data_IF_172696149175
#
_entry.id   IF_172696149175
#
_cell.length_a   1.000
_cell.length_b   1.000
_cell.length_c   1.000
_cell.angle_alpha   90.00
_cell.angle_beta   90.00
_cell.angle_gamma   90.00
#
_symmetry.space_group_name_H-M   'P 1'
#
loop_
_entity.id
_entity.type
_entity.pdbx_description
1 polymer ?
#
# COMPACT_ATOMS: atom_id res chain seq x y z
N UNK A 1 -0.68 -3.97 -34.32
CA UNK A 1 -1.08 -4.20 -32.80
C UNK A 1 -1.50 -3.01 -32.31
N UNK A 2 -2.20 -2.37 -32.68
CA UNK A 2 -2.52 -0.91 -32.08
C UNK A 2 -3.66 -0.78 -31.56
N UNK A 3 -4.73 -1.65 -31.86
CA UNK A 3 -5.72 -1.27 -31.45
C UNK A 3 -6.69 -1.33 -29.97
N UNK A 4 -5.97 -2.02 -29.05
CA UNK A 4 -6.30 -2.54 -28.10
C UNK A 4 -6.41 -1.22 -26.88
N UNK A 5 -4.90 -0.47 -27.22
CA UNK A 5 -5.42 0.01 -25.96
C UNK A 5 -5.99 1.70 -26.31
N UNK A 6 -6.19 1.92 -27.71
CA UNK A 6 -6.33 2.91 -28.28
C UNK A 6 -8.13 2.88 -27.97
N UNK A 7 -8.90 1.30 -27.97
CA UNK A 7 -9.97 0.85 -27.84
C UNK A 7 -10.37 1.01 -26.49
N UNK A 8 -9.30 1.08 -25.66
CA UNK A 8 -9.49 1.01 -24.27
C UNK A 8 -9.49 2.50 -23.72
N UNK A 9 -8.98 3.36 -24.17
CA UNK A 9 -8.45 5.01 -24.24
C UNK A 9 -9.84 5.63 -24.48
N UNK A 10 -10.21 5.37 -25.85
CA UNK A 10 -10.66 6.28 -27.09
C UNK A 10 -12.11 6.15 -25.97
N UNK A 11 -12.70 5.24 -24.87
CA UNK A 11 -13.82 5.57 -24.38
C UNK A 11 -13.30 5.18 -22.66
N UNK A 12 -13.63 6.02 -21.86
CA UNK A 12 -13.33 6.50 -20.23
C UNK A 12 -14.21 4.66 -19.99
N UNK A 13 -15.74 4.26 -20.40
CA UNK A 13 -16.16 3.01 -19.73
C UNK A 13 -15.35 2.10 -20.01
N UNK A 14 -14.59 1.99 -20.63
CA UNK A 14 -13.64 0.54 -20.75
C UNK A 14 -12.67 0.59 -20.13
N UNK A 15 -11.78 2.04 -19.85
CA UNK A 15 -10.89 2.32 -18.74
C UNK A 15 -11.13 1.90 -17.40
N UNK A 16 -12.47 2.23 -16.90
CA UNK A 16 -13.55 1.97 -15.84
C UNK A 16 -13.07 0.10 -15.51
N UNK A 17 -13.96 0.15 -17.09
CA UNK A 17 -14.10 -1.95 -16.34
C UNK A 17 -12.48 -2.03 -16.46
N UNK A 18 -11.78 -1.91 -17.24
CA UNK A 18 -10.38 -2.14 -17.00
C UNK A 18 -10.00 -2.24 -15.40
N UNK A 19 -10.15 -0.97 -14.50
CA UNK A 19 -9.70 -0.92 -13.44
C UNK A 19 -10.20 -2.03 -12.36
N UNK A 20 -11.37 -2.02 -12.90
CA UNK A 20 -12.24 -3.30 -11.72
C UNK A 20 -11.79 -3.95 -11.81
N UNK A 21 -11.60 -4.71 -13.15
CA UNK A 21 -11.24 -6.01 -13.46
C UNK A 21 -9.36 -5.88 -12.93
N UNK A 22 -8.83 -5.13 -12.62
CA UNK A 22 -7.55 -4.84 -12.10
C UNK A 22 -7.73 -4.88 -10.83
N UNK A 23 -8.66 -4.63 -10.05
CA UNK A 23 -8.50 -4.59 -8.51
C UNK A 23 -9.76 -6.10 -8.51
N UNK A 24 -10.40 -6.82 -9.26
CA UNK A 24 -10.86 -8.26 -8.76
C UNK A 24 -9.79 -9.06 -9.22
N UNK A 25 -8.77 -8.55 -9.81
CA UNK A 25 -7.50 -9.49 -10.18
C UNK A 25 -6.27 -9.62 -8.60
N UNK A 26 -6.04 -8.41 -8.45
CA UNK A 26 -5.54 -7.99 -7.48
C UNK A 26 -6.50 -8.56 -6.06
N UNK A 27 -7.62 -8.73 -5.80
CA UNK A 27 -8.32 -9.34 -4.65
C UNK A 27 -8.00 -10.52 -4.36
N UNK A 28 -8.04 -11.14 -6.06
CA UNK A 28 -8.07 -12.58 -5.96
C UNK A 28 -6.96 -13.27 -5.44
N UNK A 29 -5.54 -12.11 -5.65
CA UNK A 29 -4.19 -12.75 -5.55
C UNK A 29 -4.04 -12.41 -3.86
N UNK A 30 -4.91 -11.79 -3.54
CA UNK A 30 -5.09 -11.11 -1.81
C UNK A 30 -4.78 -12.33 -0.74
N UNK A 31 -5.70 -13.31 -1.20
CA UNK A 31 -5.96 -14.33 0.12
C UNK A 31 -4.60 -15.45 -0.06
N UNK A 32 -4.32 -15.63 -1.58
CA UNK A 32 -3.28 -16.09 -1.65
C UNK A 32 -1.98 -16.13 -1.52
N UNK A 33 -1.65 -14.65 -1.60
CA UNK A 33 -0.23 -14.09 -1.32
C UNK A 33 0.18 -13.47 0.07
N UNK A 34 -1.40 -13.74 0.91
CA UNK A 34 -1.43 -13.72 2.56
C UNK A 34 -0.65 -14.80 2.87
N UNK A 35 -1.77 -15.88 2.71
CA UNK A 35 -1.39 -17.34 3.14
C UNK A 35 0.16 -17.77 2.49
N UNK A 36 0.96 -17.10 1.70
CA UNK A 36 1.87 -17.52 1.15
C UNK A 36 2.94 -16.69 2.05
N UNK A 37 2.90 -15.17 2.11
CA UNK A 37 3.34 -14.44 2.91
C UNK A 37 3.95 -14.82 4.72
N UNK A 38 2.11 -15.33 5.06
CA UNK A 38 2.71 -15.84 6.26
C UNK A 38 3.17 -17.35 7.04
N UNK A 39 3.71 -18.19 5.73
CA UNK A 39 4.48 -19.01 5.57
C UNK A 39 5.90 -19.15 5.55
N UNK A 40 6.20 -17.76 4.40
CA UNK A 40 7.24 -17.38 4.54
C UNK A 40 7.82 -16.72 5.65
N UNK A 41 7.04 -15.88 6.13
CA UNK A 41 7.05 -15.44 7.30
C UNK A 41 7.89 -16.08 8.50
N UNK A 42 6.35 -16.74 8.65
CA UNK A 42 7.00 -17.92 9.72
C UNK A 42 8.73 -18.65 9.39
N UNK A 43 8.83 -18.87 8.21
CA UNK A 43 10.18 -19.87 8.16
C UNK A 43 11.54 -18.54 8.47
N UNK A 44 11.29 -17.47 7.72
CA UNK A 44 11.97 -16.48 8.26
C UNK A 44 12.41 -15.91 9.30
N UNK A 45 10.87 -15.91 10.50
CA UNK A 45 11.20 -15.69 11.69
C UNK A 45 12.20 -16.74 12.21
N UNK A 46 11.94 -18.02 12.17
CA UNK A 46 12.93 -19.22 12.20
C UNK A 46 14.15 -19.21 11.57
N UNK A 47 14.60 -18.74 10.57
CA UNK A 47 15.80 -18.42 9.95
C UNK A 47 16.75 -17.61 10.67
N UNK A 48 16.03 -15.87 10.79
CA UNK A 48 16.26 -15.31 11.66
C UNK A 48 17.21 -15.57 13.37
N UNK A 49 15.56 -16.57 14.03
CA UNK A 49 16.02 -16.73 15.54
C UNK A 49 17.39 -17.81 15.15
N UNK A 50 17.52 -18.63 14.01
CA UNK A 50 18.57 -19.77 13.87
C UNK A 50 19.85 -18.75 13.39
N UNK A 51 19.46 -17.78 12.78
CA UNK A 51 20.85 -16.93 12.66
C UNK A 51 21.81 -16.29 13.73
N UNK A 52 20.36 -15.68 14.52
CA UNK A 52 20.89 -14.88 15.84
C UNK A 52 21.74 -15.97 17.13
N UNK A 53 20.92 -17.00 16.92
CA UNK A 53 21.97 -18.66 17.68
C UNK A 53 23.01 -18.53 17.29
N UNK A 54 23.50 -19.01 15.89
CA UNK A 54 24.80 -19.14 15.34
C UNK A 54 25.52 -17.88 15.24
N UNK A 55 25.53 -16.62 16.22
CA UNK A 55 26.35 -15.51 16.27
C UNK A 55 26.60 -15.09 14.49
N UNK A 56 26.16 -15.14 14.02
CA UNK A 56 26.17 -14.24 12.32
C UNK A 56 25.65 -13.11 12.77
N UNK A 57 26.01 -11.96 12.80
CA UNK A 57 26.31 -10.48 12.44
C UNK A 57 24.37 -10.48 12.03
N UNK A 58 23.75 -10.04 12.43
CA UNK A 58 22.18 -9.67 12.30
C UNK A 58 22.15 -8.25 12.07
N UNK A 59 22.89 -7.17 12.44
CA UNK A 59 23.43 -5.84 12.31
C UNK A 59 22.92 -5.68 10.98
N UNK A 60 23.19 -5.94 10.34
CA UNK A 60 22.54 -5.51 9.06
C UNK A 60 21.24 -5.70 8.30
N UNK A 61 20.60 -6.86 8.47
CA UNK A 61 19.43 -7.47 8.33
C UNK A 61 18.81 -6.41 9.34
N UNK A 62 19.00 -6.13 10.59
CA UNK A 62 17.91 -4.91 11.79
C UNK A 62 18.52 -4.03 11.08
N UNK A 63 19.15 -3.14 10.81
CA UNK A 63 19.78 -2.19 10.14
C UNK A 63 18.72 -1.92 8.93
N UNK A 64 18.70 -2.50 7.92
CA UNK A 64 18.20 -2.76 6.69
C UNK A 64 16.25 -2.45 7.30
N UNK A 65 15.52 -3.55 7.90
CA UNK A 65 14.81 -3.94 8.71
C UNK A 65 14.16 -2.25 9.18
N UNK A 66 15.04 -2.00 10.35
CA UNK A 66 14.94 -0.74 10.59
C UNK A 66 14.29 0.42 9.77
N UNK A 67 15.15 0.77 8.80
CA UNK A 67 15.21 1.91 7.39
C UNK A 67 13.94 1.44 7.33
N UNK A 68 13.38 0.81 6.68
CA UNK A 68 12.18 0.17 5.99
C UNK A 68 11.03 0.71 7.21
N UNK A 69 10.78 -0.18 8.11
CA UNK A 69 10.03 0.23 9.04
C UNK A 69 9.46 1.83 9.45
N UNK A 70 11.17 2.55 9.71
CA UNK A 70 11.00 4.48 9.82
C UNK A 70 10.34 4.83 8.38
N UNK A 71 10.80 4.17 7.20
CA UNK A 71 10.10 4.88 5.86
C UNK A 71 8.78 4.72 5.46
N UNK A 72 8.28 3.42 5.99
CA UNK A 72 6.92 3.14 6.44
C UNK A 72 6.01 4.30 6.78
N UNK A 73 6.62 4.19 8.10
CA UNK A 73 6.07 5.06 9.47
C UNK A 73 6.02 6.24 8.93
N UNK A 74 6.92 6.59 8.64
CA UNK A 74 6.72 8.33 7.84
C UNK A 74 6.06 8.34 6.80
N UNK A 75 5.69 7.78 5.73
CA UNK A 75 4.55 7.77 4.82
C UNK A 75 3.81 7.75 5.02
N UNK A 76 3.01 6.90 6.05
CA UNK A 76 2.24 7.01 6.62
C UNK A 76 1.84 7.91 7.74
N UNK A 77 2.35 8.27 8.71
CA UNK A 77 2.10 9.48 9.06
C UNK A 77 2.14 10.74 7.95
N UNK A 78 3.08 10.99 6.84
CA UNK A 78 2.78 11.98 6.09
C UNK A 78 1.52 11.92 5.41
N UNK A 79 1.18 10.87 5.02
CA UNK A 79 -0.16 10.50 4.63
C UNK A 79 -1.53 10.49 5.31
N UNK A 80 -1.23 9.99 6.25
CA UNK A 80 -2.56 10.04 7.23
C UNK A 80 -2.84 11.68 7.91
N UNK A 81 -1.49 13.16 8.03
CA UNK A 81 -1.94 14.16 8.02
C UNK A 81 -2.48 14.84 6.94
N UNK A 82 -1.97 14.55 5.90
CA UNK A 82 -2.40 14.89 4.61
C UNK A 82 -4.14 15.00 4.19
N UNK A 83 -4.59 13.44 4.78
CA UNK A 83 -5.34 13.20 5.08
C UNK A 83 -6.52 13.83 5.80
N UNK A 84 -5.99 14.25 7.05
CA UNK A 84 -6.47 14.69 7.90
C UNK A 84 -6.98 16.14 7.72
N UNK A 85 -5.57 16.96 7.48
CA UNK A 85 -5.74 18.46 6.86
C UNK A 85 -6.85 18.67 5.73
N UNK A 86 -6.50 17.77 4.85
CA UNK A 86 -7.36 18.14 3.28
C UNK A 86 -8.85 17.65 3.86
N UNK A 87 -9.38 16.82 5.18
CA UNK A 87 -10.42 16.80 5.34
C UNK A 87 -11.38 17.71 6.41
N UNK A 88 -10.36 18.07 6.88
CA UNK A 88 -10.99 19.27 7.94
C UNK A 88 -10.84 20.74 7.35
N UNK A 89 -10.01 20.99 6.46
CA UNK A 89 -9.94 22.00 5.34
C UNK A 89 -11.61 22.10 4.44
N UNK A 90 -11.73 20.98 4.10
CA UNK A 90 -12.95 20.24 3.26
C UNK A 90 -14.32 21.12 3.84
N UNK A 91 -14.00 20.49 5.45
CA UNK A 91 -15.34 20.61 6.21
C UNK A 91 -15.58 21.99 6.73
N UNK A 92 -14.26 22.71 7.18
CA UNK A 92 -14.30 24.27 7.34
C UNK A 92 -14.80 25.17 6.02
N UNK A 93 -14.74 24.75 5.01
CA UNK A 93 -14.88 25.46 3.97
C UNK A 93 -16.46 25.02 2.99
N UNK A 94 -17.09 24.28 3.76
CA UNK A 94 -18.47 23.79 3.17
C UNK A 94 -19.57 24.45 4.70
N UNK A 95 -18.91 24.38 5.81
CA UNK A 95 -19.52 25.11 7.05
C UNK A 95 -19.85 26.49 7.07
N UNK A 96 -18.19 27.26 6.51
CA UNK A 96 -18.59 28.72 5.94
C UNK A 96 -20.09 29.12 4.95
N UNK A 97 -19.47 28.09 3.91
CA UNK A 97 -20.30 28.52 2.55
C UNK A 97 -22.00 28.03 3.02
N UNK A 98 -21.87 27.93 4.43
CA UNK A 98 -23.61 27.31 4.91
C UNK A 98 -23.86 28.26 6.00
N UNK A 99 -22.79 29.05 6.56
CA UNK A 99 -23.45 29.93 7.31
C UNK A 99 -23.29 32.00 6.92
N UNK A 100 -22.74 31.76 5.91
CA UNK A 100 -22.62 32.95 4.79
C UNK A 100 -24.36 33.07 3.89
N UNK A 101 -24.98 32.16 3.94
CA UNK A 101 -26.27 31.97 2.88
C UNK A 101 -27.37 32.20 3.57
#
# INVERSE_FOLDING_TARGET
>A
MENIIELITSNPVYLAIAVILAIVIVYGFVKKIIKLALVTGAVFILYVAYLHYSGKNTSEISKTVSKSAEILKEAVSKTGEKVKDSAIKSIEKKVESKLTN
#
